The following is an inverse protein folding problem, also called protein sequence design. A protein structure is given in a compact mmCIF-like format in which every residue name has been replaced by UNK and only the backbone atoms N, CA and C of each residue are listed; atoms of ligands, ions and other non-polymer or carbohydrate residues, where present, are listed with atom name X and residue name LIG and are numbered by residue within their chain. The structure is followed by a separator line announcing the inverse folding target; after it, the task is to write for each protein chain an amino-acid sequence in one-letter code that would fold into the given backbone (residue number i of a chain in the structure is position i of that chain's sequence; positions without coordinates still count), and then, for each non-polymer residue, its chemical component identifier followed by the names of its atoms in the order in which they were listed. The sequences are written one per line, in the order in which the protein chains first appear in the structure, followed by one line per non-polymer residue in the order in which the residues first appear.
data_IF_017820874217
#
_entry.id   IF_017820874217
#
_cell.length_a   1.000
_cell.length_b   1.000
_cell.length_c   1.000
_cell.angle_alpha   90.00
_cell.angle_beta   90.00
_cell.angle_gamma   90.00
#
_symmetry.space_group_name_H-M   'P 1'
#
loop_
_entity.id
_entity.type
_entity.pdbx_description
1 polymer ?
#
# COMPACT_ATOMS: atom_id res chain seq x y z
N UNK A 1 -14.26 3.03 -0.61
CA UNK A 1 -14.96 1.78 -0.46
C UNK A 1 -14.35 0.52 -0.28
N UNK A 2 -13.76 0.27 -1.65
CA UNK A 2 -13.17 -1.17 -2.09
C UNK A 2 -11.84 -1.72 -1.27
N UNK A 3 -11.51 -0.76 -1.00
CA UNK A 3 -10.00 -1.30 0.19
C UNK A 3 -10.68 -1.51 1.88
N UNK A 4 -11.69 -1.03 2.15
CA UNK A 4 -12.18 -1.15 3.65
C UNK A 4 -13.14 -2.64 2.86
N UNK A 5 -13.95 -2.77 2.60
CA UNK A 5 -14.94 -4.25 1.94
C UNK A 5 -14.04 -5.18 1.70
N UNK A 6 -12.43 -5.45 1.73
CA UNK A 6 -12.04 -6.25 0.56
C UNK A 6 -11.70 -7.50 2.37
N UNK A 7 -11.88 -9.07 1.70
CA UNK A 7 -11.77 -9.58 2.81
C UNK A 7 -10.27 -9.83 2.88
N UNK A 8 -9.37 -9.50 1.81
CA UNK A 8 -7.79 -9.98 1.68
C UNK A 8 -7.38 -9.17 2.61
N UNK A 9 -7.72 -7.67 2.97
CA UNK A 9 -7.38 -6.80 3.37
C UNK A 9 -7.63 -6.07 4.85
N UNK A 10 -6.96 -6.50 6.42
CA UNK A 10 -6.92 -5.88 7.25
C UNK A 10 -6.80 -4.68 7.38
N UNK A 11 -7.07 -3.96 7.88
CA UNK A 11 -6.49 -2.25 8.72
C UNK A 11 -6.77 -2.41 10.02
N UNK A 12 -5.83 -1.68 10.49
CA UNK A 12 -5.05 -1.28 11.54
C UNK A 12 -5.02 -0.12 12.20
N UNK A 13 -4.53 -0.18 13.10
CA UNK A 13 -4.37 1.18 13.75
C UNK A 13 -5.02 2.68 12.66
N UNK A 14 -4.05 3.72 12.39
CA UNK A 14 -4.58 4.60 11.85
C UNK A 14 -5.28 4.40 10.53
N UNK A 15 -5.06 3.36 9.78
CA UNK A 15 -5.33 2.97 8.28
C UNK A 15 -7.27 3.06 8.16
N UNK A 16 -7.68 2.95 8.91
CA UNK A 16 -9.01 2.56 8.79
C UNK A 16 -9.75 4.10 8.98
N UNK A 17 -9.23 5.58 9.78
CA UNK A 17 -9.58 6.37 9.88
C UNK A 17 -8.90 7.35 8.58
N UNK A 18 -7.59 7.11 8.60
CA UNK A 18 -6.73 7.55 6.90
C UNK A 18 -7.44 7.53 5.75
N UNK A 19 -8.09 6.10 5.06
CA UNK A 19 -8.77 5.87 4.63
C UNK A 19 -10.20 6.33 4.43
N UNK A 20 -11.01 6.50 5.24
CA UNK A 20 -12.05 7.41 5.78
C UNK A 20 -12.06 9.06 5.12
N UNK A 21 -10.57 9.46 5.41
CA UNK A 21 -10.60 11.01 5.36
C UNK A 21 -10.30 11.19 3.86
N UNK A 22 -9.81 10.22 2.85
CA UNK A 22 -10.33 10.20 1.25
C UNK A 22 -8.42 11.07 1.07
N UNK A 23 -7.57 10.86 2.08
CA UNK A 23 -6.24 11.27 1.70
C UNK A 23 -5.15 10.65 1.52
N UNK A 24 -5.91 9.09 0.90
CA UNK A 24 -4.65 8.24 1.00
C UNK A 24 -4.24 8.61 -0.89
N UNK A 25 -3.07 8.65 -1.59
CA UNK A 25 -2.74 8.40 -2.76
C UNK A 25 -3.69 7.39 -3.68
N UNK A 26 -4.62 7.57 -4.91
CA UNK A 26 -5.21 6.76 -5.87
C UNK A 26 -4.23 5.67 -5.87
N UNK A 27 -2.63 5.63 -6.06
CA UNK A 27 -1.67 5.00 -6.98
C UNK A 27 -1.65 3.46 -5.66
N UNK A 28 -1.74 4.44 -4.20
CA UNK A 28 -1.39 3.24 -3.46
C UNK A 28 -2.88 2.44 -3.05
N UNK A 29 -3.97 3.10 -3.25
CA UNK A 29 -5.03 2.57 -3.53
C UNK A 29 -5.74 1.11 -4.51
N UNK A 30 -4.99 1.73 -5.79
CA UNK A 30 -5.58 1.06 -6.90
C UNK A 30 -4.21 -0.32 -6.89
N UNK A 31 -2.97 -0.24 -6.54
CA UNK A 31 -1.62 -0.91 -6.46
C UNK A 31 -2.26 -1.99 -5.31
N UNK A 32 -2.64 -1.40 -3.92
CA UNK A 32 -3.14 -2.44 -2.91
C UNK A 32 -3.96 -3.21 -3.40
N UNK A 33 -5.50 -2.29 -3.71
CA UNK A 33 -6.63 -3.31 -4.60
C UNK A 33 -6.32 -4.57 -5.29
N UNK A 34 -5.76 -4.05 -6.61
CA UNK A 34 -4.82 -5.28 -7.29
C UNK A 34 -4.25 -6.01 -6.94
N UNK A 35 -3.33 -6.23 -5.75
CA UNK A 35 -2.35 -7.12 -5.56
C UNK A 35 -3.52 -7.50 -4.25
N UNK A 36 -4.65 -7.43 -3.68
CA UNK A 36 -5.50 -8.68 -3.48
C UNK A 36 -5.49 -9.92 -4.16
N UNK A 37 -5.88 -10.19 -5.32
CA UNK A 37 -5.87 -11.18 -6.34
C UNK A 37 -4.81 -12.18 -5.67
N UNK A 38 -3.40 -12.00 -5.61
CA UNK A 38 -2.55 -12.41 -5.22
C UNK A 38 -1.96 -13.03 -3.73
N UNK A 39 -2.41 -11.97 -2.87
CA UNK A 39 -2.49 -11.76 -1.99
C UNK A 39 -3.01 -11.47 -0.37
N UNK A 40 -2.73 -11.93 0.91
CA UNK A 40 -3.78 -11.39 1.57
C UNK A 40 -2.61 -10.77 2.22
N UNK A 41 -2.66 -9.27 3.27
CA UNK A 41 -2.13 -8.60 3.35
C UNK A 41 -3.20 -7.76 4.89
N UNK A 42 -1.86 -7.04 6.05
CA UNK A 42 -2.66 -6.11 7.15
C UNK A 42 -1.73 -4.83 6.43
N UNK A 43 -2.86 -3.82 6.27
CA UNK A 43 -2.48 -2.36 6.34
C UNK A 43 -2.26 -1.68 7.78
N UNK A 44 -1.01 -1.18 8.34
CA UNK A 44 -0.77 -0.97 9.49
C UNK A 44 -1.31 0.49 9.49
N UNK A 45 -0.88 1.52 8.40
CA UNK A 45 -0.37 3.11 8.68
C UNK A 45 -0.51 3.35 7.03
N UNK A 46 -0.89 4.86 7.18
CA UNK A 46 -0.42 5.41 5.76
C UNK A 46 0.34 6.83 6.34
N UNK A 47 1.56 6.43 6.54
CA UNK A 47 2.35 7.46 7.48
C UNK A 47 2.63 8.98 6.62
N UNK A 48 2.88 9.81 7.18
CA UNK A 48 3.06 11.12 6.33
C UNK A 48 4.78 10.97 6.19
N UNK A 49 5.16 11.42 5.05
CA UNK A 49 7.00 11.50 4.91
C UNK A 49 7.16 12.48 5.50
N UNK A 50 8.25 13.11 6.44
CA UNK A 50 9.18 13.91 6.63
C UNK A 50 9.08 14.90 5.87
N UNK A 51 8.65 16.17 6.14
CA UNK A 51 8.52 17.24 5.31
C UNK A 51 7.19 17.32 4.27
N UNK A 52 5.94 16.59 4.47
CA UNK A 52 5.37 16.77 3.84
C UNK A 52 4.21 17.60 4.82
N UNK A 53 3.39 18.61 4.19
CA UNK A 53 2.52 19.69 4.97
C UNK A 53 1.38 18.14 5.96
N UNK A 54 0.69 18.93 6.69
CA UNK A 54 -0.18 17.90 8.00
C UNK A 54 -1.48 17.82 6.72
N UNK A 55 -1.93 18.56 5.96
CA UNK A 55 -3.46 18.39 5.03
C UNK A 55 -3.01 17.73 3.79
N UNK A 56 -1.59 16.88 3.68
CA UNK A 56 -1.44 16.48 2.40
C UNK A 56 -1.71 15.07 1.88
N UNK A 57 -1.48 14.67 0.87
CA UNK A 57 -1.79 13.41 0.25
C UNK A 57 -0.79 12.23 0.78
N UNK A 58 -1.23 11.02 1.66
CA UNK A 58 -0.78 10.45 2.37
C UNK A 58 -0.46 8.93 1.48
N UNK A 59 1.03 9.43 0.70
CA UNK A 59 1.65 8.74 -0.22
C UNK A 59 2.69 7.34 -0.16
N UNK A 60 2.93 7.03 1.54
CA UNK A 60 3.33 5.86 2.16
C UNK A 60 2.36 4.90 2.66
N UNK A 61 3.13 3.97 2.86
CA UNK A 61 2.00 2.59 3.09
C UNK A 61 2.96 1.92 3.89
N UNK A 62 2.37 1.34 5.53
CA UNK A 62 3.12 0.43 5.82
C UNK A 62 2.11 -1.27 5.75
N UNK A 63 2.60 -2.23 5.39
CA UNK A 63 2.20 -3.74 4.99
C UNK A 63 3.05 -4.35 5.90
N UNK A 64 2.04 -5.43 6.75
CA UNK A 64 2.86 -6.42 7.43
C UNK A 64 1.23 -7.44 7.08
N UNK A 65 1.95 -9.04 7.91
CA UNK A 65 1.26 -9.96 7.74
C UNK A 65 0.57 -10.25 6.90
N UNK A 66 2.12 -10.31 5.67
CA UNK A 66 1.74 -10.46 4.29
C UNK A 66 1.98 -12.24 3.92
N UNK A 67 0.72 -12.67 3.39
CA UNK A 67 0.50 -14.14 3.01
C UNK A 67 -0.16 -14.37 1.67
N UNK A 68 0.35 -15.17 0.43
CA UNK A 68 -0.32 -15.61 -0.46
C UNK A 68 -1.04 -16.51 -0.68
N UNK A 69 -1.81 -16.36 -1.23
CA UNK A 69 -3.15 -16.81 -1.98
C UNK A 69 -3.14 -18.25 -1.86
N UNK A 70 -2.04 -18.02 -2.46
CA UNK A 70 -2.09 -20.10 -3.06
C UNK A 70 -0.58 -20.21 -2.53
N UNK A 71 -0.95 -21.30 -2.49
CA UNK A 71 1.03 -22.24 -2.01
C UNK A 71 2.10 -22.37 -2.17
N UNK A 72 2.20 -20.74 -1.63
CA UNK A 72 3.93 -20.20 -1.53
C UNK A 72 3.82 -20.30 0.01
N UNK A 73 5.80 -20.08 0.53
CA UNK A 73 5.63 -20.16 1.67
C UNK A 73 5.51 -18.78 2.18
N UNK A 74 5.22 -18.64 3.39
CA UNK A 74 4.92 -16.72 3.79
C UNK A 74 6.22 -16.28 3.43
N UNK A 75 7.54 -16.45 4.82
CA UNK A 75 8.36 -15.68 4.39
C UNK A 75 8.83 -15.09 2.82
N UNK A 76 8.21 -16.34 1.78
CA UNK A 76 8.72 -15.84 0.47
C UNK A 76 7.81 -14.80 0.22
N UNK A 77 6.67 -14.43 0.64
CA UNK A 77 5.24 -14.05 0.07
C UNK A 77 5.32 -12.63 0.10
N UNK A 78 6.12 -11.96 1.69
CA UNK A 78 6.87 -10.11 1.34
C UNK A 78 7.43 -9.97 0.83
N UNK A 79 8.80 -10.62 0.13
CA UNK A 79 9.50 -10.52 -0.74
C UNK A 79 8.65 -10.83 -2.31
N UNK A 80 8.19 -11.15 -2.59
CA UNK A 80 7.30 -11.36 -3.67
C UNK A 80 6.51 -10.17 -4.08
N UNK A 81 5.29 -9.97 -2.56
CA UNK A 81 4.91 -8.32 -2.87
C UNK A 81 5.70 -7.15 -2.87
N UNK A 82 6.55 -6.82 -2.85
CA UNK A 82 7.66 -6.08 -2.94
C UNK A 82 8.39 -5.92 -4.32
N UNK A 83 8.63 -7.22 -4.92
CA UNK A 83 8.50 -7.28 -6.01
C UNK A 83 7.78 -6.94 -6.95
N UNK A 84 6.55 -7.26 -6.84
CA UNK A 84 5.11 -6.68 -7.62
C UNK A 84 4.63 -5.61 -7.41
N UNK A 85 4.97 -4.28 -6.33
CA UNK A 85 5.34 -3.42 -6.66
C UNK A 85 6.25 -2.79 -7.46
N UNK A 86 7.70 -3.27 -7.15
CA UNK A 86 8.61 -2.79 -8.03
C UNK A 86 8.57 -2.93 -9.40
N UNK A 87 7.56 -3.82 -10.33
CA UNK A 87 7.34 -4.38 -11.30
C UNK A 87 6.19 -3.58 -12.14
N UNK A 88 5.62 -2.99 -11.21
CA UNK A 88 4.72 -1.47 -11.32
C UNK A 88 5.54 -0.94 -12.78
N UNK A 89 4.41 -0.03 -13.63
CA UNK A 89 4.63 0.57 -14.79
C UNK A 89 4.55 2.19 -14.21
N UNK A 90 4.98 2.77 -14.62
CA UNK A 90 4.51 4.82 -14.19
C UNK A 90 3.27 4.23 -14.64
N UNK A 91 2.20 5.28 -13.96
CA UNK A 91 2.49 5.65 -12.86
C UNK A 91 2.55 5.24 -11.55
N UNK A 92 2.76 3.88 -11.16
CA UNK A 92 2.09 3.25 -10.16
C UNK A 92 3.17 2.30 -9.69
N UNK A 93 4.89 3.18 -10.36
CA UNK A 93 6.15 2.22 -9.69
C UNK A 93 6.55 3.38 -8.49
N UNK A 94 6.90 2.68 -7.07
CA UNK A 94 6.88 3.39 -6.02
C UNK A 94 8.31 4.28 -6.48
N UNK A 95 8.31 5.00 -5.49
CA UNK A 95 9.69 5.83 -5.58
C UNK A 95 10.85 5.07 -4.53
N UNK A 96 10.13 4.87 -3.35
CA UNK A 96 11.09 3.85 -2.48
C UNK A 96 9.95 2.60 -2.16
N UNK A 97 10.73 1.18 -1.81
CA UNK A 97 10.33 0.54 -1.15
C UNK A 97 11.29 -0.10 -0.13
N UNK A 98 10.93 -0.95 0.59
CA UNK A 98 11.87 -1.31 1.72
C UNK A 98 11.01 -2.59 2.52
N UNK A 99 12.07 -3.21 3.19
CA UNK A 99 11.42 -3.98 4.71
C UNK A 99 12.02 -3.10 6.24
N UNK A 100 11.32 -2.44 6.99
CA UNK A 100 11.93 -2.64 8.08
C UNK A 100 11.35 -3.81 9.37
N UNK A 101 12.35 -4.61 9.49
CA UNK A 101 12.18 -5.79 10.29
C UNK A 101 10.92 -6.55 9.22
N UNK A 102 9.52 -6.53 9.58
CA UNK A 102 8.63 -7.62 9.07
C UNK A 102 7.88 -6.80 8.19
N UNK A 103 7.64 -5.92 8.19
CA UNK A 103 6.70 -4.67 7.90
C UNK A 103 7.31 -3.66 6.24
N UNK A 104 6.78 -4.18 5.61
CA UNK A 104 7.07 -3.77 4.04
C UNK A 104 6.25 -2.16 3.70
N UNK A 105 7.59 -1.24 3.89
CA UNK A 105 7.46 -0.18 3.75
C UNK A 105 7.21 0.50 1.86
N UNK A 106 6.45 1.48 1.60
CA UNK A 106 6.60 1.39 -0.07
C UNK A 106 5.74 2.75 0.17
N UNK A 107 6.63 4.08 -0.89
CA UNK A 107 6.44 5.29 -0.63
C UNK A 107 6.78 5.91 -2.44
N UNK A 108 5.32 6.35 -2.71
CA UNK A 108 4.78 6.98 -3.87
C UNK A 108 5.57 8.50 -4.16
N UNK A 109 5.75 8.78 -5.11
CA UNK A 109 6.10 10.41 -5.39
C UNK A 109 5.31 11.53 -5.36
N UNK A 110 5.98 12.85 -5.30
CA UNK A 110 5.10 14.07 -5.58
C UNK A 110 5.49 14.69 -6.72
N UNK A 111 4.54 15.41 -7.12
CA UNK A 111 3.03 14.76 -7.13
C UNK A 111 1.68 13.94 -7.29
N UNK A 112 1.05 14.10 -6.45
CA UNK A 112 -0.18 12.71 -7.03
C UNK A 112 -0.66 12.69 -8.60
N UNK A 113 -0.38 11.89 -9.34
CA UNK A 113 -0.82 12.17 -10.30
C UNK A 113 -2.43 12.64 -10.39
N UNK A 114 -2.85 13.37 -11.18
CA UNK A 114 -4.27 14.00 -11.38
C UNK A 114 -4.79 13.28 -12.07
N UNK A 115 -5.98 12.86 -12.05
CA UNK A 115 -7.08 11.86 -12.91
C UNK A 115 -6.90 10.56 -12.64
N UNK A 116 -6.09 9.87 -12.27
CA UNK A 116 -6.23 8.61 -12.09
C UNK A 116 -7.30 8.30 -11.60
N UNK A 117 -8.61 8.49 -11.11
CA UNK A 117 -9.88 7.82 -10.23
C UNK A 117 -10.85 8.72 -10.66
N UNK A 118 -10.52 9.36 -12.36
CA UNK A 118 -11.68 10.46 -12.73
C UNK A 118 -11.77 9.99 -14.30
#
# INVERSE_FOLDING_TARGET
AVLRDNPNIVLQGTAGPDLASGRVDSRVLTVLATATADFTYTVESFPRRNGDPDVGTLRTVRLSGIQPQEGSDEESAGVALRDYFRFQLAPYRPLQQGFDESVLIVTYSAPSPVGLLG
#
